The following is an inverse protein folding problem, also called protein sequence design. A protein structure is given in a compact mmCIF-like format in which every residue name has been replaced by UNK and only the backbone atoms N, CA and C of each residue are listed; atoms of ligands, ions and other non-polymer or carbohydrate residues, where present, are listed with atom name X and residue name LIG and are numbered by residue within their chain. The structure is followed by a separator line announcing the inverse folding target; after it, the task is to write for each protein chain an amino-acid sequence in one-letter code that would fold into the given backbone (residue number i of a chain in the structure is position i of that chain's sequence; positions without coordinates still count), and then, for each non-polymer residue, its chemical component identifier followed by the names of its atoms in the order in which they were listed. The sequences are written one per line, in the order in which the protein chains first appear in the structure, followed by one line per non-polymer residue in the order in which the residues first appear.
data_IF_029988062938
#
_entry.id   IF_029988062938
#
_cell.length_a   1.000
_cell.length_b   1.000
_cell.length_c   1.000
_cell.angle_alpha   90.00
_cell.angle_beta   90.00
_cell.angle_gamma   90.00
#
_symmetry.space_group_name_H-M   'P 1'
#
loop_
_entity.id
_entity.type
_entity.pdbx_description
1 polymer ?
#
# COMPACT_ATOMS: atom_id res chain seq x y z
N UNK A 1 14.84 -10.37 -6.46
CA UNK A 1 14.72 -9.23 -7.16
C UNK A 1 14.21 -7.86 -6.37
N UNK A 2 15.82 -7.49 -6.18
CA UNK A 2 16.17 -5.92 -5.61
C UNK A 2 15.88 -5.09 -6.53
N UNK A 3 14.34 -4.35 -6.29
CA UNK A 3 14.13 -3.12 -7.02
C UNK A 3 14.87 -2.33 -6.03
N UNK A 4 16.21 -1.36 -6.38
CA UNK A 4 16.30 -0.52 -5.77
C UNK A 4 15.67 0.54 -6.52
N UNK A 5 14.66 1.14 -6.42
CA UNK A 5 14.09 2.11 -6.60
C UNK A 5 14.86 3.83 -5.78
N UNK A 6 15.69 4.32 -6.32
CA UNK A 6 16.18 5.18 -5.65
C UNK A 6 14.98 6.41 -5.60
N UNK A 7 14.85 6.97 -4.29
CA UNK A 7 13.82 7.85 -4.24
C UNK A 7 12.35 7.14 -3.31
N UNK A 8 11.56 8.26 -3.00
CA UNK A 8 10.23 7.90 -1.53
C UNK A 8 9.46 6.87 -3.12
N UNK A 9 9.26 5.88 -2.23
CA UNK A 9 7.76 4.83 -3.21
C UNK A 9 6.75 4.68 -1.91
N UNK A 10 5.51 4.47 -2.52
CA UNK A 10 4.12 4.55 -1.97
C UNK A 10 3.92 3.14 -2.27
N UNK A 11 3.54 2.14 -1.42
CA UNK A 11 2.87 0.65 -1.47
C UNK A 11 1.66 0.42 -0.84
N UNK A 12 0.78 0.52 -1.84
CA UNK A 12 -0.19 0.26 -1.60
C UNK A 12 -0.72 -1.89 -1.02
N UNK A 13 -0.77 -1.87 0.02
CA UNK A 13 -0.98 -3.54 0.64
C UNK A 13 -2.36 -3.64 1.39
N UNK A 14 -3.12 -5.05 0.50
CA UNK A 14 -4.05 -5.06 0.85
C UNK A 14 -3.87 -6.55 1.36
N UNK A 15 -4.61 -6.99 2.96
CA UNK A 15 -4.91 -7.74 3.98
C UNK A 15 -5.66 -8.48 3.87
N UNK A 16 -6.80 -9.48 3.60
CA UNK A 16 -8.25 -10.02 3.54
C UNK A 16 -8.11 -10.33 4.85
N UNK A 17 -9.49 -10.37 5.50
CA UNK A 17 -9.78 -10.73 6.98
C UNK A 17 -9.27 -11.86 7.17
N UNK A 18 -9.29 -12.79 7.02
CA UNK A 18 -8.57 -13.84 6.97
C UNK A 18 -6.90 -14.43 6.71
N UNK A 19 -6.54 -13.51 6.34
CA UNK A 19 -4.96 -13.55 5.75
C UNK A 19 -4.25 -13.33 6.55
N UNK A 20 -3.18 -14.36 6.62
CA UNK A 20 -1.71 -14.01 7.21
C UNK A 20 -0.78 -13.77 6.66
N UNK A 21 -1.37 -13.25 5.21
CA UNK A 21 -0.24 -12.48 4.39
C UNK A 21 -0.81 -10.97 3.66
N UNK A 22 -0.13 -10.42 2.99
CA UNK A 22 0.23 -8.89 3.31
C UNK A 22 0.15 -8.89 1.41
N UNK A 23 -1.13 -9.12 0.22
CA UNK A 23 -1.05 -8.74 -0.83
C UNK A 23 -0.30 -7.10 -1.26
N UNK A 24 0.65 -7.27 -1.94
CA UNK A 24 1.27 -5.89 -2.93
C UNK A 24 0.30 -5.64 -4.11
N UNK A 25 -1.15 -4.68 -3.71
CA UNK A 25 -1.79 -4.33 -4.93
C UNK A 25 -0.98 -3.36 -5.59
N UNK A 26 -0.47 -2.07 -5.33
CA UNK A 26 -0.08 -1.10 -6.09
C UNK A 26 1.18 -0.92 -5.76
N UNK A 27 2.07 -0.06 -6.33
CA UNK A 27 3.41 0.85 -6.28
C UNK A 27 3.11 1.93 -7.35
N UNK A 28 3.35 3.08 -6.31
CA UNK A 28 3.31 4.35 -6.73
C UNK A 28 4.57 5.59 -6.21
N UNK A 29 4.92 6.37 -7.58
CA UNK A 29 6.06 7.70 -7.08
C UNK A 29 5.46 8.64 -6.30
N UNK A 30 3.76 9.02 -6.01
CA UNK A 30 3.30 9.90 -5.51
C UNK A 30 2.12 9.67 -4.71
N UNK A 31 2.75 10.10 -3.47
CA UNK A 31 1.95 10.02 -2.42
C UNK A 31 0.17 9.99 -2.77
N UNK A 32 0.08 11.17 -2.93
CA UNK A 32 -1.20 11.73 -3.25
C UNK A 32 -2.33 10.54 -4.26
N UNK A 33 -1.23 10.26 -4.99
CA UNK A 33 -2.38 9.20 -5.94
C UNK A 33 -2.18 7.88 -5.69
N UNK A 34 -1.32 7.55 -4.62
CA UNK A 34 -1.11 6.05 -4.00
C UNK A 34 -2.50 6.07 -3.18
N UNK A 35 -2.60 7.23 -2.59
CA UNK A 35 -3.80 7.20 -1.38
C UNK A 35 -4.93 7.52 -1.77
N UNK A 36 -5.04 8.54 -3.08
CA UNK A 36 -6.56 8.03 -3.61
C UNK A 36 -6.86 6.52 -4.21
N UNK A 37 -5.98 6.25 -5.15
CA UNK A 37 -6.13 4.57 -5.87
C UNK A 37 -6.19 3.58 -4.70
N UNK A 38 -5.59 3.75 -3.62
CA UNK A 38 -5.91 2.27 -2.38
C UNK A 38 -7.34 3.02 -1.35
N UNK A 39 -7.79 4.35 -1.58
CA UNK A 39 -9.27 4.89 -0.84
C UNK A 39 -10.25 4.04 -2.41
N UNK A 40 -10.00 4.62 -3.36
CA UNK A 40 -11.06 3.51 -4.24
C UNK A 40 -11.37 2.32 -4.12
N UNK A 41 -9.86 1.82 -4.29
CA UNK A 41 -10.19 0.10 -4.37
C UNK A 41 -10.68 -0.34 -2.93
N UNK A 42 -10.19 0.52 -1.72
CA UNK A 42 -10.71 -0.59 -0.34
C UNK A 42 -12.46 0.06 -0.47
N UNK A 43 -13.12 0.99 -0.83
CA UNK A 43 -14.57 1.42 -1.48
C UNK A 43 -14.98 0.56 -1.94
N UNK A 44 -14.53 0.60 -3.18
CA UNK A 44 -14.86 -0.44 -4.32
C UNK A 44 -15.03 -2.26 -3.82
N UNK A 45 -14.31 -2.30 -2.86
CA UNK A 45 -14.71 -3.95 -2.27
C UNK A 45 -15.26 -4.12 -1.07
N UNK A 46 -16.24 -4.53 -0.79
CA UNK A 46 -17.19 -4.60 -0.05
C UNK A 46 -16.32 -6.19 0.85
N UNK A 47 -15.80 -5.60 1.76
CA UNK A 47 -15.29 -6.40 2.68
C UNK A 47 -14.51 -6.03 4.38
N UNK A 48 -14.60 -6.96 4.99
CA UNK A 48 -13.61 -6.67 6.23
C UNK A 48 -12.12 -6.49 5.74
N UNK A 49 -11.42 -6.11 4.57
CA UNK A 49 -10.42 -6.16 4.24
C UNK A 49 -9.02 -4.83 4.37
N UNK A 50 -8.11 -5.14 5.29
CA UNK A 50 -7.64 -4.20 5.55
C UNK A 50 -6.15 -3.64 4.64
N UNK A 51 -6.66 -2.17 4.41
CA UNK A 51 -6.14 -1.67 3.74
C UNK A 51 -4.93 -0.63 4.28
N UNK A 52 -3.43 -1.06 3.53
CA UNK A 52 -2.64 -0.37 4.47
C UNK A 52 -1.63 0.70 3.30
N UNK A 53 -1.20 1.67 3.70
CA UNK A 53 -0.23 2.91 2.35
C UNK A 53 0.70 2.85 3.03
N UNK A 54 1.92 2.66 3.06
CA UNK A 54 3.14 2.31 3.02
C UNK A 54 4.02 3.02 2.00
N UNK A 55 4.90 4.09 3.03
CA UNK A 55 6.17 5.33 2.07
C UNK A 55 7.56 3.96 2.51
N UNK A 56 7.97 4.04 1.43
CA UNK A 56 9.29 3.21 1.31
C UNK A 56 10.44 3.79 1.09
N UNK A 57 11.43 4.21 1.38
CA UNK A 57 12.95 5.32 0.92
C UNK A 57 13.88 3.88 0.60
N UNK A 58 14.57 4.26 -0.37
CA UNK A 58 16.10 3.06 -0.19
C UNK A 58 15.87 1.91 0.15
N UNK A 59 14.65 1.56 -0.02
CA UNK A 59 14.63 -0.29 0.69
C UNK A 59 13.94 -0.46 2.16
N UNK A 60 13.93 0.76 2.36
CA UNK A 60 13.27 1.13 4.06
C UNK A 60 12.15 1.41 3.90
N UNK A 61 11.37 1.10 5.12
CA UNK A 61 10.35 0.90 5.68
C UNK A 61 9.96 2.37 5.93
N UNK A 62 10.00 3.95 5.94
CA UNK A 62 9.56 5.06 6.67
C UNK A 62 8.05 5.17 7.41
N UNK A 63 7.31 4.91 6.54
CA UNK A 63 5.73 5.15 7.57
C UNK A 63 4.96 3.75 7.01
N UNK A 64 3.93 3.63 7.73
CA UNK A 64 2.58 2.33 7.25
C UNK A 64 0.97 3.56 7.70
N UNK A 65 0.36 3.07 7.06
CA UNK A 65 -0.72 3.80 7.37
C UNK A 65 -1.95 3.03 6.97
N UNK A 66 -3.11 2.57 7.94
CA UNK A 66 -4.03 1.73 7.76
C UNK A 66 -5.17 2.79 7.05
N UNK A 67 -5.29 2.38 5.84
CA UNK A 67 -6.93 3.36 5.45
C UNK A 67 -7.95 2.60 5.60
N UNK A 68 -9.06 3.41 6.58
CA UNK A 68 -10.46 2.55 7.08
C UNK A 68 -11.31 3.29 5.70
#
# INVERSE_FOLDING_TARGET
MRISIGGEHYLSRRSAFCAETWDVIGIYDCAERAREATRDMAGAQPGSDTWVLETWSDGEQRSSVQLT
#
